data_IF_700846388025
#
_entry.id   IF_700846388025
#
_cell.length_a   1.000
_cell.length_b   1.000
_cell.length_c   1.000
_cell.angle_alpha   90.00
_cell.angle_beta   90.00
_cell.angle_gamma   90.00
#
_symmetry.space_group_name_H-M   'P 1'
#
loop_
_entity.id
_entity.type
_entity.pdbx_description
1 polymer ?
#
# COMPACT_ATOMS: atom_id res chain seq x y z
N UNK A 1 -37.85 10.81 10.23
CA UNK A 1 -37.18 10.16 10.58
C UNK A 1 -36.03 10.18 9.69
N UNK A 2 -34.70 10.83 10.19
CA UNK A 2 -33.33 11.13 9.88
C UNK A 2 -33.13 9.56 8.58
N UNK A 3 -33.01 10.28 7.43
CA UNK A 3 -32.51 9.11 6.44
C UNK A 3 -30.69 9.64 6.44
N UNK A 4 -30.09 9.05 6.40
CA UNK A 4 -28.67 9.07 6.43
C UNK A 4 -28.43 8.18 5.53
N UNK A 5 -27.89 9.36 4.22
CA UNK A 5 -27.05 7.97 2.73
C UNK A 5 -25.61 7.70 3.20
N UNK A 6 -25.64 6.45 4.20
CA UNK A 6 -24.25 6.14 4.25
C UNK A 6 -23.89 5.08 3.72
N UNK A 7 -22.93 5.05 3.00
CA UNK A 7 -21.81 4.16 2.46
C UNK A 7 -21.08 2.98 3.03
N UNK A 8 -20.92 1.86 2.43
CA UNK A 8 -20.51 1.07 2.85
C UNK A 8 -19.17 0.67 2.18
N UNK A 9 -17.93 0.14 3.37
CA UNK A 9 -16.69 -0.51 2.25
C UNK A 9 -16.07 -1.10 3.44
N UNK A 10 -15.24 -1.73 2.69
CA UNK A 10 -14.15 -2.72 3.63
C UNK A 10 -13.03 -1.93 4.32
N UNK A 11 -12.22 -2.51 5.28
CA UNK A 11 -10.96 -2.14 5.67
C UNK A 11 -9.84 -1.98 4.90
N UNK A 12 -9.88 -3.23 4.24
CA UNK A 12 -9.08 -3.74 3.15
C UNK A 12 -8.55 -4.94 3.36
N UNK A 13 -7.92 -5.33 4.40
CA UNK A 13 -6.98 -7.08 4.90
C UNK A 13 -8.37 -7.45 5.10
N UNK A 14 -8.10 -8.79 4.71
CA UNK A 14 -9.01 -10.53 4.43
C UNK A 14 -7.97 -11.44 4.88
N UNK A 15 -8.93 -12.47 5.86
CA UNK A 15 -8.33 -13.80 6.49
C UNK A 15 -8.51 -14.81 5.00
N UNK A 16 -9.15 -14.43 4.25
CA UNK A 16 -9.47 -15.49 3.27
C UNK A 16 -7.94 -15.99 2.21
N UNK A 17 -8.16 -17.02 1.27
CA UNK A 17 -6.88 -17.73 1.02
C UNK A 17 -7.39 -17.59 -0.82
N UNK A 18 -9.21 -17.69 -1.39
CA UNK A 18 -9.58 -17.58 -2.51
C UNK A 18 -9.67 -16.36 -3.26
N UNK A 19 -8.72 -16.18 -3.83
CA UNK A 19 -8.87 -14.62 -4.46
C UNK A 19 -9.97 -14.29 -5.29
N UNK A 20 -10.56 -14.98 -5.92
CA UNK A 20 -11.92 -14.96 -7.07
C UNK A 20 -12.73 -15.12 -6.63
N UNK A 21 -13.22 -15.93 -5.43
CA UNK A 21 -14.29 -15.69 -4.51
C UNK A 21 -14.39 -14.53 -4.32
N UNK A 22 -13.77 -14.22 -2.84
CA UNK A 22 -13.28 -13.68 -2.33
C UNK A 22 -13.72 -11.81 -3.11
N UNK A 23 -13.01 -11.84 -4.39
CA UNK A 23 -13.54 -10.63 -5.25
C UNK A 23 -14.86 -10.00 -5.72
N UNK A 24 -15.07 -11.48 -6.08
CA UNK A 24 -16.72 -11.60 -6.34
C UNK A 24 -17.61 -10.91 -5.56
N UNK A 25 -17.70 -11.13 -4.26
CA UNK A 25 -17.79 -10.94 -2.84
C UNK A 25 -17.62 -9.98 -2.83
N UNK A 26 -16.58 -8.85 -2.57
CA UNK A 26 -16.49 -7.74 -2.72
C UNK A 26 -17.76 -7.04 -3.66
N UNK A 27 -17.61 -7.38 -4.71
CA UNK A 27 -18.14 -6.81 -5.91
C UNK A 27 -19.96 -6.88 -5.44
N UNK A 28 -20.51 -7.81 -5.26
CA UNK A 28 -21.77 -8.28 -4.89
C UNK A 28 -21.88 -7.49 -3.67
N UNK A 29 -21.53 -7.41 -2.56
CA UNK A 29 -21.74 -6.93 -1.31
C UNK A 29 -21.64 -5.25 -1.11
N UNK A 30 -20.44 -5.34 -1.90
CA UNK A 30 -20.37 -3.51 -1.71
C UNK A 30 -20.39 -2.83 -3.47
N UNK A 31 -22.37 -2.66 -3.59
CA UNK A 31 -22.51 -1.90 -4.91
C UNK A 31 -21.87 -0.65 -5.05
N UNK A 32 -21.50 0.41 -4.14
CA UNK A 32 -21.36 1.61 -3.91
C UNK A 32 -20.22 1.93 -4.09
N UNK A 33 -19.51 0.99 -3.60
CA UNK A 33 -17.63 1.59 -2.81
C UNK A 33 -16.83 0.00 -2.51
N UNK A 34 -16.87 -0.77 -4.10
CA UNK A 34 -16.14 -1.66 -3.53
C UNK A 34 -14.51 -1.43 -3.42
N UNK A 35 -13.80 -2.51 -2.18
CA UNK A 35 -12.48 -2.24 -1.88
C UNK A 35 -11.39 -2.93 -2.59
N UNK A 36 -9.96 -2.76 -2.76
CA UNK A 36 -8.95 -4.07 -3.27
C UNK A 36 -8.75 -4.14 -1.81
N UNK A 37 -9.50 -5.83 -1.74
CA UNK A 37 -8.60 -6.59 -0.52
C UNK A 37 -7.28 -7.07 -0.88
N UNK A 38 -6.31 -7.02 0.46
CA UNK A 38 -5.27 -7.30 0.71
C UNK A 38 -5.69 -9.39 1.38
N UNK A 39 -4.59 -9.86 0.85
CA UNK A 39 -4.83 -11.14 1.56
C UNK A 39 -3.49 -11.62 2.29
N UNK A 40 -3.49 -11.13 3.80
CA UNK A 40 -2.52 -11.56 4.89
C UNK A 40 -2.10 -12.58 4.86
N UNK A 41 -3.17 -13.55 4.98
CA UNK A 41 -2.70 -14.81 5.52
C UNK A 41 -2.20 -15.55 3.52
N UNK A 42 -2.31 -15.34 2.66
CA UNK A 42 -2.01 -16.32 1.37
C UNK A 42 -0.74 -15.95 1.40
N UNK A 43 -0.37 -14.89 1.41
CA UNK A 43 0.97 -13.97 1.08
C UNK A 43 1.38 -13.21 2.05
N UNK A 44 2.91 -13.74 2.13
CA UNK A 44 3.51 -12.55 2.98
C UNK A 44 3.55 -11.14 2.28
N UNK A 45 3.94 -11.09 1.02
CA UNK A 45 3.75 -10.17 0.39
C UNK A 45 2.85 -9.37 -0.24
N UNK A 46 1.66 -9.31 0.42
CA UNK A 46 0.17 -8.56 0.73
C UNK A 46 0.20 -8.12 1.97
N UNK A 47 1.20 -8.02 3.30
CA UNK A 47 1.64 -7.65 4.51
C UNK A 47 1.21 -6.05 4.00
N UNK A 48 1.17 -5.01 4.57
CA UNK A 48 0.78 -3.85 4.68
C UNK A 48 2.20 -2.87 4.75
N UNK A 49 3.20 -3.87 5.79
CA UNK A 49 4.85 -3.24 5.39
C UNK A 49 5.54 -3.78 4.03
N UNK A 50 5.32 -4.56 3.79
CA UNK A 50 6.27 -5.68 2.50
C UNK A 50 5.51 -5.33 1.64
N UNK A 51 4.34 -4.84 1.07
CA UNK A 51 3.64 -4.67 0.22
C UNK A 51 4.16 -3.39 -0.63
N UNK A 52 4.17 -2.26 0.26
CA UNK A 52 4.27 -0.91 0.02
C UNK A 52 6.20 -0.79 0.06
N UNK A 53 6.74 -1.76 0.28
CA UNK A 53 8.32 -1.48 0.31
C UNK A 53 8.98 -2.13 -1.07
N UNK A 54 8.01 -2.57 -1.64
CA UNK A 54 8.73 -2.87 -3.46
C UNK A 54 9.24 -1.16 -4.20
N UNK A 55 10.61 -1.81 -4.76
CA UNK A 55 11.22 -0.61 -5.13
C UNK A 55 11.44 1.04 -4.89
N UNK A 56 11.08 0.83 -2.93
CA UNK A 56 11.66 1.89 -2.26
C UNK A 56 13.17 1.47 -1.58
N UNK A 57 14.06 2.64 -2.10
CA UNK A 57 15.34 2.54 -1.79
C UNK A 57 16.01 1.80 -0.28
N UNK A 58 16.97 1.09 -0.39
CA UNK A 58 17.35 0.06 0.95
C UNK A 58 16.56 -0.58 1.72
N UNK A 59 15.66 -0.97 1.21
CA UNK A 59 14.42 -1.69 1.61
C UNK A 59 14.81 -3.06 0.86
N UNK A 60 14.61 -4.32 2.15
CA UNK A 60 14.99 -5.81 1.87
C UNK A 60 13.89 -6.31 2.30
N UNK A 61 13.24 -7.49 2.04
CA UNK A 61 12.02 -8.03 2.54
C UNK A 61 13.23 -9.22 2.79
N UNK A 62 12.74 -9.90 4.28
CA UNK A 62 13.00 -11.15 4.20
C UNK A 62 11.36 -11.88 4.64
N UNK A 63 11.16 -12.70 3.88
CA UNK A 63 9.99 -14.03 3.73
C UNK A 63 10.11 -14.71 4.91
N UNK A 64 11.40 -14.80 5.60
CA UNK A 64 11.63 -15.82 6.91
C UNK A 64 10.94 -15.34 8.04
N UNK A 65 11.44 -13.79 8.45
CA UNK A 65 10.93 -12.95 9.17
C UNK A 65 9.78 -12.52 9.26
N UNK A 66 8.68 -12.69 7.96
CA UNK A 66 7.77 -11.55 7.41
C UNK A 66 7.67 -9.98 7.63
N UNK A 67 9.17 -9.73 7.61
CA UNK A 67 9.50 -8.20 7.28
C UNK A 67 10.48 -7.34 6.76
N UNK A 68 10.02 -6.25 6.73
CA UNK A 68 11.44 -5.49 6.26
C UNK A 68 12.29 -4.61 6.79
N UNK A 69 13.69 -4.51 6.01
CA UNK A 69 15.07 -4.20 6.75
C UNK A 69 15.47 -3.17 6.09
N UNK A 70 16.14 -2.12 6.56
CA UNK A 70 16.97 -1.11 5.93
C UNK A 70 18.29 -1.29 6.11
N UNK A 71 18.43 -1.73 4.68
CA UNK A 71 19.96 -2.31 4.40
C UNK A 71 20.52 -1.32 2.99
N UNK A 72 21.73 -0.64 3.72
CA UNK A 72 22.04 0.55 2.33
C UNK A 72 23.03 -0.67 1.53
N UNK A 73 22.79 -0.53 0.12
CA UNK A 73 23.71 -0.89 -0.72
C UNK A 73 24.73 -1.18 -0.92
N UNK A 74 25.39 -1.84 -1.78
CA UNK A 74 26.90 -1.69 -2.14
C UNK A 74 27.50 -0.25 -2.71
N UNK A 75 26.29 0.75 -3.10
CA UNK A 75 25.93 2.32 -4.01
C UNK A 75 24.53 3.24 -4.01
N UNK A 76 25.05 3.63 -2.49
CA UNK A 76 23.91 4.12 -1.95
C UNK A 76 23.77 5.60 -2.89
N UNK A 77 24.49 6.49 -3.01
CA UNK A 77 24.15 7.37 -3.58
C UNK A 77 23.75 7.02 -4.95
N UNK A 78 24.12 6.29 -5.66
CA UNK A 78 23.08 5.94 -7.24
C UNK A 78 21.61 5.60 -6.95
N UNK A 79 21.35 4.61 -6.32
CA UNK A 79 20.17 3.93 -5.68
C UNK A 79 19.45 5.34 -5.59
N UNK A 80 19.80 6.39 -4.08
CA UNK A 80 19.09 7.40 -4.22
C UNK A 80 19.10 8.68 -5.32
N UNK A 81 19.99 8.87 -6.35
CA UNK A 81 19.90 9.55 -6.99
C UNK A 81 19.15 9.29 -8.37
N UNK A 82 18.66 7.64 -8.37
CA UNK A 82 17.68 7.18 -9.41
C UNK A 82 16.38 7.64 -8.79
N UNK A 83 16.55 7.40 -7.16
CA UNK A 83 14.79 7.77 -7.15
C UNK A 83 14.91 8.81 -6.69
N UNK A 84 15.09 9.60 -6.18
CA UNK A 84 14.91 11.24 -6.55
C UNK A 84 14.93 11.50 -7.87
N UNK A 85 15.60 11.46 -8.92
CA UNK A 85 15.10 11.46 -10.50
C UNK A 85 13.61 11.12 -10.70
N UNK A 86 13.33 9.86 -10.26
CA UNK A 86 11.43 9.49 -10.82
C UNK A 86 10.61 10.16 -9.72
N UNK A 87 10.67 10.85 -8.43
CA UNK A 87 10.32 11.61 -7.55
C UNK A 87 9.49 12.88 -8.29
N UNK A 88 11.14 13.43 -8.78
CA UNK A 88 11.17 14.89 -9.17
C UNK A 88 10.42 15.41 -10.65
N UNK A 89 10.45 13.97 -11.54
CA UNK A 89 9.90 13.72 -12.64
C UNK A 89 8.68 13.36 -12.78
N UNK A 90 7.91 13.10 -11.67
CA UNK A 90 6.55 12.30 -11.33
C UNK A 90 6.70 10.64 -12.04
N UNK A 91 8.04 10.30 -12.18
CA UNK A 91 7.99 8.92 -13.02
C UNK A 91 7.84 7.70 -12.26
N UNK A 92 5.93 7.32 -12.02
CA UNK A 92 5.55 6.28 -11.00
C UNK A 92 6.46 4.66 -11.61
N UNK A 93 7.24 5.33 -12.78
CA UNK A 93 6.96 2.98 -13.22
C UNK A 93 7.66 2.71 -11.81
N UNK A 94 8.77 3.17 -11.29
CA UNK A 94 10.07 2.41 -10.21
C UNK A 94 8.84 2.33 -8.77
N UNK A 95 7.80 3.21 -8.44
CA UNK A 95 6.99 3.09 -7.40
C UNK A 95 5.53 1.76 -7.84
N UNK A 96 5.33 1.30 -8.97
CA UNK A 96 4.32 0.73 -8.94
C UNK A 96 3.93 -0.70 -7.98
N UNK A 97 3.00 -1.09 -7.42
CA UNK A 97 3.07 -2.25 -6.69
C UNK A 97 2.97 -3.25 -7.80
N UNK A 98 3.23 -4.50 -7.86
CA UNK A 98 3.38 -5.77 -8.95
C UNK A 98 2.43 -6.43 -8.60
N UNK A 99 1.82 -7.25 -9.63
CA UNK A 99 0.65 -8.05 -9.35
C UNK A 99 1.40 -9.52 -8.09
N UNK A 100 2.31 -9.28 -8.41
CA UNK A 100 3.21 -9.96 -7.11
C UNK A 100 2.77 -10.26 -5.75
N UNK A 101 2.78 -8.79 -5.41
CA UNK A 101 2.60 -8.19 -4.25
C UNK A 101 1.33 -7.61 -3.81
N UNK A 102 -0.01 -7.75 -4.94
CA UNK A 102 -1.28 -7.02 -5.23
C UNK A 102 -2.00 -7.76 -5.73
N UNK A 103 -2.04 -8.52 -6.29
CA UNK A 103 -2.65 -9.61 -6.95
C UNK A 103 -4.52 -9.35 -7.05
N UNK A 104 -5.04 -8.97 -5.76
CA UNK A 104 -6.48 -8.38 -5.52
C UNK A 104 -6.62 -6.94 -6.33
N UNK A 105 -5.50 -6.49 -6.32
CA UNK A 105 -5.29 -5.07 -6.69
C UNK A 105 -6.11 -4.96 -8.70
N UNK A 106 -5.03 -5.72 -9.29
CA UNK A 106 -5.36 -6.04 -10.62
C UNK A 106 -6.57 -6.78 -10.74
N UNK A 107 -7.19 -7.64 -9.70
CA UNK A 107 -8.45 -8.43 -9.98
C UNK A 107 -9.45 -7.82 -10.15
N UNK A 108 -9.38 -6.78 -8.85
CA UNK A 108 -10.33 -5.63 -8.62
C UNK A 108 -10.56 -4.84 -9.58
N UNK A 109 -9.41 -4.23 -10.14
CA UNK A 109 -9.74 -3.05 -11.16
C UNK A 109 -10.50 -3.53 -12.44
N UNK A 110 -10.04 -4.96 -12.65
CA UNK A 110 -10.99 -5.43 -13.72
C UNK A 110 -12.06 -5.76 -13.36
N UNK A 111 -12.17 -6.54 -12.46
CA UNK A 111 -13.95 -6.65 -12.48
C UNK A 111 -14.88 -5.92 -11.89
N UNK A 112 -14.77 -4.13 -11.33
CA UNK A 112 -14.87 -3.74 -10.93
C UNK A 112 -15.71 -2.50 -11.98
N UNK A 113 -14.49 -2.58 -13.31
CA UNK A 113 -14.85 -1.88 -14.38
C UNK A 113 -16.00 -2.24 -15.49
N UNK A 114 -17.04 -2.93 -15.35
CA UNK A 114 -18.19 -3.52 -15.85
C UNK A 114 -19.21 -3.17 -14.53
N UNK A 115 -18.62 -2.79 -13.38
CA UNK A 115 -20.06 -2.31 -12.35
C UNK A 115 -20.41 -1.18 -12.32
N UNK A 116 -21.50 -0.97 -11.75
CA UNK A 116 -22.37 0.38 -11.43
C UNK A 116 -22.07 1.20 -10.39
N UNK A 117 -20.63 1.01 -9.90
CA UNK A 117 -19.92 1.53 -8.58
C UNK A 117 -19.98 2.75 -8.80
N UNK A 118 -19.97 3.82 -7.81
CA UNK A 118 -19.37 5.25 -8.74
C UNK A 118 -17.74 4.96 -8.26
N UNK A 119 -17.69 4.61 -7.06
CA UNK A 119 -16.37 4.81 -6.27
C UNK A 119 -15.41 3.52 -6.17
N UNK A 120 -14.05 3.20 -6.39
CA UNK A 120 -13.49 1.67 -5.76
C UNK A 120 -12.37 2.51 -4.51
N UNK A 121 -12.37 1.69 -3.59
CA UNK A 121 -11.70 2.05 -2.34
C UNK A 121 -10.32 1.17 -2.23
N UNK A 122 -8.94 2.09 -2.11
CA UNK A 122 -7.42 1.35 -1.73
C UNK A 122 -7.17 2.26 -0.55
N UNK A 123 -6.20 1.10 -0.20
CA UNK A 123 -5.66 1.57 1.21
C UNK A 123 -4.04 1.68 1.01
N UNK A 124 -3.44 2.06 1.71
CA UNK A 124 -1.50 2.56 1.91
C UNK A 124 -1.35 2.56 3.19
N UNK A 125 -0.13 2.09 3.81
CA UNK A 125 -0.26 2.52 4.87
C UNK A 125 0.42 4.39 5.47
N UNK A 126 0.69 4.73 6.06
CA UNK A 126 1.01 5.90 6.10
C UNK A 126 2.72 5.99 6.41
N UNK A 127 3.52 7.06 6.27
CA UNK A 127 4.38 7.30 5.83
C UNK A 127 5.51 6.58 7.67
N UNK A 128 4.55 7.31 8.89
CA UNK A 128 4.98 7.21 9.97
C UNK A 128 4.83 5.40 10.68
N UNK A 129 3.60 5.23 10.31
CA UNK A 129 3.61 3.61 10.37
C UNK A 129 4.57 2.97 9.89
N UNK A 130 4.72 2.97 8.86
CA UNK A 130 5.85 2.57 7.83
C UNK A 130 7.01 2.33 8.25
N UNK A 131 8.16 3.37 8.47
CA UNK A 131 8.97 3.92 8.78
C UNK A 131 9.36 3.27 10.61
N UNK A 132 8.36 3.81 11.59
CA UNK A 132 8.34 2.97 12.47
C UNK A 132 8.28 1.30 12.56
N UNK A 133 7.60 0.84 11.43
CA UNK A 133 8.41 -0.73 11.33
C UNK A 133 9.13 -1.02 10.79
N UNK A 134 10.13 -0.43 10.35
CA UNK A 134 11.02 -1.33 9.63
C UNK A 134 12.36 -0.77 10.32
N UNK A 135 13.48 -1.47 10.68
CA UNK A 135 14.65 -1.56 11.32
C UNK A 135 15.56 -1.46 10.36
N UNK A 136 17.01 -1.14 10.78
CA UNK A 136 18.27 -1.31 10.81
C UNK A 136 19.03 -2.32 10.81
N UNK A 137 20.01 -2.69 10.46
CA UNK A 137 20.69 -3.79 11.25
C UNK A 137 21.34 -4.09 12.35
N UNK A 138 21.11 -2.62 13.25
CA UNK A 138 21.63 -2.73 14.38
C UNK A 138 20.02 -2.64 15.06
N UNK A 139 18.63 -2.87 14.61
CA UNK A 139 17.33 -2.77 15.20
C UNK A 139 16.84 -1.57 15.90
N UNK A 140 17.39 -0.26 15.22
CA UNK A 140 16.90 1.08 15.50
C UNK A 140 15.82 1.38 14.20
N UNK A 141 14.93 1.65 14.68
CA UNK A 141 13.44 2.02 13.70
C UNK A 141 13.96 2.97 12.55
N UNK A 142 13.44 3.15 11.62
CA UNK A 142 13.65 4.12 10.34
C UNK A 142 13.34 5.68 10.85
N UNK A 143 11.99 5.60 11.52
CA UNK A 143 11.77 7.16 11.83
C UNK A 143 12.76 7.45 12.15
N UNK A 144 13.84 7.35 13.27
CA UNK A 144 14.84 8.55 14.02
C UNK A 144 16.00 8.98 12.72
N UNK A 145 15.49 8.29 11.75
CA UNK A 145 16.56 8.39 10.53
C UNK A 145 16.10 9.03 9.36
N UNK A 146 16.76 11.04 9.27
CA UNK A 146 16.23 11.62 8.88
C UNK A 146 15.91 11.14 6.91
N UNK A 147 17.24 10.95 6.42
CA UNK A 147 17.38 10.25 5.26
C UNK A 147 16.19 9.47 5.00
N UNK A 148 16.54 8.24 5.50
CA UNK A 148 15.14 6.95 5.54
C UNK A 148 13.87 7.42 5.87
N UNK A 149 14.03 8.65 6.62
CA UNK A 149 12.74 8.77 6.64
C UNK A 149 11.97 9.49 5.36
N UNK A 150 12.62 10.43 5.22
CA UNK A 150 12.26 11.07 3.38
C UNK A 150 11.32 10.17 2.05
N UNK A 151 12.98 9.60 2.18
CA UNK A 151 12.84 8.38 1.06
C UNK A 151 11.79 7.58 1.18
N UNK A 152 11.10 7.06 2.62
CA UNK A 152 9.55 6.53 3.05
C UNK A 152 8.74 7.17 2.91
N UNK A 153 8.54 8.61 3.16
CA UNK A 153 7.54 9.51 3.15
C UNK A 153 7.49 10.09 1.73
N UNK A 154 8.14 10.01 0.81
CA UNK A 154 8.07 10.24 -0.41
C UNK A 154 7.51 8.95 -1.27
N UNK A 155 8.40 7.74 -1.20
CA UNK A 155 8.30 6.47 -1.59
C UNK A 155 6.49 6.00 -1.66
N UNK A 156 6.08 6.40 -0.28
CA UNK A 156 4.66 5.85 -0.07
C UNK A 156 3.77 6.86 -0.46
N UNK A 157 4.15 8.40 -0.84
CA UNK A 157 3.44 9.14 -1.27
C UNK A 157 3.17 9.21 -3.10
N UNK A 158 4.61 8.60 -3.74
CA UNK A 158 4.74 8.17 -4.66
C UNK A 158 3.84 6.74 -5.32
N UNK A 159 3.72 6.09 -4.12
CA UNK A 159 3.02 4.25 -4.37
C UNK A 159 1.41 5.07 -4.01
N UNK A 160 1.27 5.63 -3.42
CA UNK A 160 -0.33 6.52 -3.15
C UNK A 160 -0.80 6.95 -4.46
N UNK A 161 -0.03 8.10 -5.16
CA UNK A 161 -0.14 8.54 -6.46
C UNK A 161 -0.74 7.04 -7.60
N UNK A 162 0.52 6.32 -7.78
CA UNK A 162 0.80 5.41 -8.85
C UNK A 162 -1.59 4.33 -8.06
N UNK A 163 -1.58 4.29 -7.48
CA UNK A 163 -2.46 3.15 -7.02
C UNK A 163 -3.56 3.91 -7.04
N UNK A 164 -3.63 4.99 -6.53
CA UNK A 164 -4.97 6.13 -7.34
C UNK A 164 -5.04 5.92 -8.85
N UNK A 165 -3.97 5.98 -9.64
CA UNK A 165 -4.28 6.19 -10.95
C UNK A 165 -4.66 4.67 -11.76
N UNK A 166 -4.06 3.57 -10.49
CA UNK A 166 -4.13 2.16 -11.41
C UNK A 166 -6.05 1.56 -10.77
N UNK A 167 -6.13 2.94 -9.98
CA UNK A 167 -7.77 2.18 -9.79
C UNK A 167 -8.16 2.77 -10.31
N UNK A 168 -8.34 4.12 -11.14
CA UNK A 168 -9.13 5.04 -11.45
C UNK A 168 -8.95 4.34 -13.31
N UNK A 169 -8.11 3.56 -13.36
CA UNK A 169 -8.05 2.35 -15.06
C UNK A 169 -9.62 1.94 -14.68
N UNK A 170 -10.10 1.46 -13.67
CA UNK A 170 -11.64 0.69 -13.26
C UNK A 170 -13.04 1.77 -14.12
N UNK A 171 -12.56 3.01 -14.09
CA UNK A 171 -13.67 3.67 -14.61
C UNK A 171 -14.28 4.31 -13.62
N UNK A 172 -13.68 3.72 -12.36
CA UNK A 172 -14.33 4.58 -10.89
C UNK A 172 -13.71 5.81 -10.48
N UNK A 173 -14.07 6.46 -9.60
CA UNK A 173 -13.45 7.37 -8.81
C UNK A 173 -13.01 6.78 -7.71
N UNK A 174 -11.42 6.82 -7.62
CA UNK A 174 -10.90 6.36 -6.54
C UNK A 174 -10.74 6.58 -5.15
N UNK A 175 -10.88 6.29 -4.56
CA UNK A 175 -10.63 6.55 -2.72
C UNK A 175 -9.78 6.13 -2.15
N UNK A 176 -8.60 7.02 -1.72
CA UNK A 176 -7.63 5.89 -1.21
C UNK A 176 -7.33 6.44 0.58
N UNK A 177 -7.58 4.89 1.46
CA UNK A 177 -7.34 5.61 2.86
C UNK A 177 -6.10 5.12 3.35
N UNK A 178 -5.84 5.87 4.38
CA UNK A 178 -4.23 5.88 4.60
C UNK A 178 -3.99 5.43 6.41
N UNK A 179 -3.29 4.75 6.46
CA UNK A 179 -3.25 3.86 7.71
C UNK A 179 -2.11 3.64 8.80
N UNK A 180 -2.23 4.96 9.92
CA UNK A 180 -1.47 4.88 10.82
C UNK A 180 -1.93 4.58 12.06
N UNK A 181 -1.81 3.21 12.19
CA UNK A 181 -2.03 2.80 13.27
C UNK A 181 -0.95 3.33 14.76
N UNK A 182 0.42 3.44 13.90
CA UNK A 182 1.63 3.71 14.84
C UNK A 182 1.43 5.51 15.32
N UNK A 183 0.46 6.02 15.05
CA UNK A 183 0.11 7.43 15.28
C UNK A 183 -0.28 7.64 16.51
N UNK A 184 -1.22 6.22 17.36
CA UNK A 184 -2.03 5.95 18.02
C UNK A 184 -0.95 5.76 19.21
N UNK A 185 0.22 5.16 19.19
CA UNK A 185 1.01 4.78 19.97
C UNK A 185 1.97 5.73 20.19
N UNK A 186 1.98 6.89 19.71
CA UNK A 186 2.63 8.44 20.11
C UNK A 186 1.91 9.19 21.07
N UNK A 187 2.73 9.36 22.31
CA UNK A 187 2.26 9.53 23.29
C UNK A 187 1.68 8.79 24.50
N UNK A 188 1.74 8.10 24.36
CA UNK A 188 1.13 6.66 25.46
C UNK A 188 2.01 6.17 26.03
N UNK A 189 2.46 7.29 27.13
CA UNK A 189 3.63 6.87 27.76
C UNK A 189 2.72 7.48 29.09
#
# INVERSE_FOLDING_TARGET
MYEFDFMITGIGSVPFLDMDETCLLIKENFPNMPFWPQFVKRSPYEDMIIQFSEGIPFLRVSEEKRAVFAIKSNSPEKELTCFYESFFSEDLSGFRISKEYAPGLYKMVELVSDSDAPFIKGQTVGPITFAGSIKDQQGRTVIGDSELMDVCTKGIAMKGLWQVRKLKESGKKAVLFLDEPYLASIGSA
#
